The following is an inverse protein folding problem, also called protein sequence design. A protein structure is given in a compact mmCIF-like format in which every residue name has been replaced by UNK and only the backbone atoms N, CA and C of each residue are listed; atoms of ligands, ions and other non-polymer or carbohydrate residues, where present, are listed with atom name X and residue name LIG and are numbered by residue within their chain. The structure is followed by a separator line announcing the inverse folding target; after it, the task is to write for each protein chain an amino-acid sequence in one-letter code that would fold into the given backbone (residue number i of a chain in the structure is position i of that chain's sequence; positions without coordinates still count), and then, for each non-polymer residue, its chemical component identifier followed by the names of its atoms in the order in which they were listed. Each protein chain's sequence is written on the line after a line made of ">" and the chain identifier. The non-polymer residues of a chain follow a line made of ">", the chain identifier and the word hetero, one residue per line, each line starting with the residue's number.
data_IF_387977428429
#
_entry.id   IF_387977428429
#
_cell.length_a   1.000
_cell.length_b   1.000
_cell.length_c   1.000
_cell.angle_alpha   90.00
_cell.angle_beta   90.00
_cell.angle_gamma   90.00
#
_symmetry.space_group_name_H-M   'P 1'
#
loop_
_entity.id
_entity.type
_entity.pdbx_description
1 polymer ?
#
# COMPACT_ATOMS: atom_id res chain seq x y z
N UNK A 1 48.23 -43.71 -27.30
CA UNK A 1 47.51 -42.23 -27.08
C UNK A 1 46.40 -42.07 -26.98
N UNK A 2 45.36 -42.39 -26.43
CA UNK A 2 44.14 -42.25 -26.50
C UNK A 2 43.60 -41.51 -25.42
N UNK A 3 42.81 -40.31 -25.70
CA UNK A 3 42.35 -39.07 -24.52
C UNK A 3 40.86 -39.87 -24.39
N UNK A 4 40.46 -40.02 -23.21
CA UNK A 4 39.21 -40.69 -22.41
C UNK A 4 38.91 -38.95 -21.70
N UNK A 5 37.77 -38.82 -22.21
CA UNK A 5 36.89 -37.65 -22.19
C UNK A 5 36.17 -38.11 -20.88
N UNK A 6 35.96 -37.48 -20.15
CA UNK A 6 34.76 -37.94 -19.09
C UNK A 6 33.83 -37.04 -19.49
N UNK A 7 32.23 -37.98 -19.29
CA UNK A 7 31.17 -37.46 -18.79
C UNK A 7 31.29 -36.80 -17.31
N UNK A 8 30.30 -35.94 -17.51
CA UNK A 8 30.11 -35.37 -15.97
C UNK A 8 28.91 -35.95 -15.60
N UNK A 9 28.68 -36.82 -14.35
CA UNK A 9 27.65 -37.14 -13.12
C UNK A 9 26.50 -36.12 -13.46
N UNK A 10 25.40 -36.35 -13.67
CA UNK A 10 23.63 -36.16 -13.58
C UNK A 10 23.66 -36.22 -11.86
N UNK A 11 23.97 -35.20 -11.45
CA UNK A 11 22.85 -34.91 -9.77
C UNK A 11 21.74 -34.52 -9.79
N UNK A 12 20.99 -35.43 -10.19
CA UNK A 12 18.97 -35.20 -10.01
C UNK A 12 19.08 -34.57 -8.61
N UNK A 13 19.14 -33.27 -8.68
CA UNK A 13 18.19 -32.39 -7.61
C UNK A 13 16.92 -32.32 -7.68
N UNK A 14 16.37 -33.74 -6.54
CA UNK A 14 14.54 -33.51 -6.39
C UNK A 14 14.45 -32.22 -5.85
N UNK A 15 13.40 -31.91 -7.00
CA UNK A 15 12.34 -30.96 -6.41
C UNK A 15 11.99 -30.87 -5.03
N UNK A 16 11.91 -30.20 -4.31
CA UNK A 16 11.28 -29.90 -3.45
C UNK A 16 9.95 -29.33 -3.48
N UNK A 17 8.88 -30.57 -3.41
CA UNK A 17 7.35 -29.86 -3.18
C UNK A 17 6.87 -29.22 -1.87
N UNK A 18 7.06 -28.04 -2.54
CA UNK A 18 6.25 -27.07 -1.61
C UNK A 18 4.85 -27.51 -1.74
N UNK A 19 4.61 -27.56 -0.64
CA UNK A 19 2.72 -27.93 -0.48
C UNK A 19 2.16 -26.43 -0.62
N UNK A 20 1.84 -26.48 -2.02
CA UNK A 20 0.63 -25.63 -1.83
C UNK A 20 -0.59 -26.04 -1.29
N UNK A 21 -1.03 -26.20 -0.58
CA UNK A 21 -2.01 -26.86 0.37
C UNK A 21 -2.99 -25.93 -0.36
N UNK A 22 -4.12 -25.47 -1.50
CA UNK A 22 -5.08 -25.07 -2.02
C UNK A 22 -5.77 -24.67 -0.27
N UNK A 23 -6.14 -23.98 0.14
CA UNK A 23 -6.84 -23.38 1.23
C UNK A 23 -8.28 -24.61 1.53
N UNK A 24 -8.48 -25.47 1.54
CA UNK A 24 -9.55 -25.60 2.49
C UNK A 24 -10.38 -24.92 2.92
N UNK A 25 -11.48 -24.09 2.10
CA UNK A 25 -12.71 -23.04 2.42
C UNK A 25 -13.21 -23.98 3.80
N UNK A 26 -12.54 -23.33 4.95
CA UNK A 26 -12.77 -23.40 6.10
C UNK A 26 -14.28 -22.63 6.44
N UNK A 27 -15.26 -23.64 6.74
CA UNK A 27 -16.40 -22.83 6.90
C UNK A 27 -15.99 -21.91 8.29
N UNK A 28 -15.73 -20.94 8.25
CA UNK A 28 -15.67 -20.07 9.54
C UNK A 28 -17.10 -19.53 10.06
N UNK A 29 -17.01 -20.12 11.26
CA UNK A 29 -18.06 -19.68 12.16
C UNK A 29 -17.46 -18.06 12.81
N UNK A 30 -18.33 -17.40 11.60
CA UNK A 30 -18.49 -15.82 11.91
C UNK A 30 -19.32 -15.36 13.23
N UNK A 31 -19.94 -15.98 14.14
CA UNK A 31 -20.68 -15.90 15.20
C UNK A 31 -19.89 -15.57 16.17
N UNK A 32 -18.62 -15.30 16.30
CA UNK A 32 -17.85 -14.54 17.62
C UNK A 32 -16.90 -13.10 16.65
N UNK A 33 -17.07 -12.51 17.17
CA UNK A 33 -16.11 -11.24 16.76
C UNK A 33 -15.00 -11.09 17.43
N UNK A 34 -13.71 -11.39 16.65
CA UNK A 34 -12.32 -11.45 16.38
C UNK A 34 -11.98 -10.04 17.96
N UNK A 35 -11.66 -10.23 18.74
CA UNK A 35 -11.42 -9.44 19.79
C UNK A 35 -9.83 -9.14 20.13
N UNK A 36 -8.91 -8.38 20.29
CA UNK A 36 -7.85 -8.28 19.97
C UNK A 36 -7.40 -7.75 21.61
N UNK A 37 -6.84 -8.22 22.62
CA UNK A 37 -6.43 -7.63 24.27
C UNK A 37 -5.16 -7.12 23.72
N UNK A 38 -4.62 -5.86 24.61
CA UNK A 38 -3.69 -5.42 24.68
C UNK A 38 -2.64 -6.31 24.74
N UNK A 39 -1.66 -6.18 23.95
CA UNK A 39 0.01 -7.32 24.66
C UNK A 39 -0.25 -8.37 24.03
N UNK A 40 -1.50 -9.12 23.39
CA UNK A 40 -2.16 -10.11 23.11
C UNK A 40 -0.59 -10.86 21.57
N UNK A 41 0.01 -9.76 20.92
CA UNK A 41 0.88 -10.20 20.38
C UNK A 41 2.94 -10.67 20.92
N UNK A 42 2.43 -9.88 22.16
CA UNK A 42 3.36 -9.93 22.99
C UNK A 42 3.25 -11.48 23.33
N UNK A 43 2.07 -11.67 24.39
CA UNK A 43 1.93 -12.86 25.55
C UNK A 43 1.71 -14.09 25.01
N UNK A 44 0.77 -13.51 23.76
CA UNK A 44 0.12 -14.99 22.73
C UNK A 44 0.49 -15.24 21.30
N UNK A 45 1.51 -14.91 20.91
CA UNK A 45 2.22 -14.46 19.66
C UNK A 45 1.30 -15.63 18.46
N UNK A 46 0.94 -17.19 19.08
CA UNK A 46 0.23 -17.67 18.16
C UNK A 46 -1.18 -17.24 17.85
N UNK A 47 -2.06 -17.26 19.25
CA UNK A 47 -3.15 -16.77 19.08
C UNK A 47 -3.61 -15.69 18.40
N UNK A 48 -2.74 -14.28 18.42
CA UNK A 48 -2.45 -13.11 17.91
C UNK A 48 -2.49 -13.67 16.48
N UNK A 49 -1.95 -14.65 15.70
CA UNK A 49 -1.62 -15.10 14.55
C UNK A 49 -2.81 -15.49 14.06
N UNK A 50 -3.69 -16.38 14.75
CA UNK A 50 -5.02 -17.69 14.29
C UNK A 50 -5.79 -16.27 14.56
N UNK A 51 -5.96 -14.99 14.91
CA UNK A 51 -6.88 -13.56 15.53
C UNK A 51 -6.82 -13.07 13.75
N UNK A 52 -5.32 -12.62 14.04
CA UNK A 52 -5.09 -11.37 12.66
C UNK A 52 -5.82 -12.51 11.07
N UNK A 53 -5.53 -13.60 11.12
CA UNK A 53 -5.89 -14.49 9.97
C UNK A 53 -6.99 -14.36 10.00
N UNK A 54 -8.15 -14.73 11.12
CA UNK A 54 -9.53 -14.79 10.77
C UNK A 54 -10.27 -13.60 10.47
N UNK A 55 -9.28 -12.59 11.41
CA UNK A 55 -9.92 -11.00 10.89
C UNK A 55 -9.74 -10.57 9.74
N UNK A 56 -9.08 -11.05 8.65
CA UNK A 56 -8.72 -10.96 7.32
C UNK A 56 -9.41 -11.30 6.53
N UNK A 57 -9.73 -12.78 7.08
CA UNK A 57 -10.52 -13.17 6.13
C UNK A 57 -11.69 -12.51 6.47
N UNK A 58 -12.09 -12.04 7.20
CA UNK A 58 -13.50 -11.84 7.91
C UNK A 58 -13.33 -10.12 6.50
N UNK A 59 -12.22 -9.43 6.61
CA UNK A 59 -12.52 -8.10 5.82
C UNK A 59 -12.58 -8.92 4.77
N UNK A 60 -11.20 -9.30 3.74
CA UNK A 60 -11.74 -10.01 2.04
C UNK A 60 -12.98 -10.56 1.79
N UNK A 61 -13.80 -11.27 2.83
CA UNK A 61 -14.87 -11.17 2.62
C UNK A 61 -15.83 -10.50 2.17
N UNK A 62 -15.60 -9.60 3.21
CA UNK A 62 -16.68 -7.96 3.06
C UNK A 62 -15.90 -6.70 2.22
N UNK A 63 -14.59 -7.17 1.56
CA UNK A 63 -14.51 -6.28 0.85
C UNK A 63 -15.28 -6.64 -0.42
N UNK A 64 -14.89 -5.39 -1.44
CA UNK A 64 -15.84 -5.50 -2.41
C UNK A 64 -14.85 -6.07 -3.41
N UNK A 65 -14.72 -6.95 -3.42
CA UNK A 65 -14.11 -8.05 -4.77
C UNK A 65 -14.60 -7.60 -6.00
N UNK A 66 -13.41 -6.92 -6.98
CA UNK A 66 -14.13 -6.68 -7.64
C UNK A 66 -14.53 -6.97 -8.79
N UNK A 67 -15.83 -7.81 -8.83
CA UNK A 67 -16.06 -8.44 -10.06
C UNK A 67 -16.37 -8.36 -11.39
N UNK A 68 -15.16 -8.79 -11.63
CA UNK A 68 -14.56 -8.75 -13.49
C UNK A 68 -14.53 -6.50 -13.59
N UNK A 69 -15.11 -5.80 -12.70
CA UNK A 69 -15.07 -4.72 -13.24
C UNK A 69 -13.80 -4.01 -12.98
N UNK A 70 -13.04 -4.44 -12.59
CA UNK A 70 -11.36 -3.58 -12.42
C UNK A 70 -10.90 -3.59 -13.58
N UNK A 71 -10.94 -4.66 -14.22
CA UNK A 71 -10.67 -4.91 -15.61
C UNK A 71 -11.49 -4.41 -16.70
N UNK A 72 -12.96 -4.35 -16.64
CA UNK A 72 -13.94 -3.76 -17.08
C UNK A 72 -13.23 -2.29 -17.86
N UNK A 73 -13.25 -2.23 -19.11
CA UNK A 73 -12.81 -0.68 -19.63
C UNK A 73 -13.90 -0.24 -19.36
N UNK A 74 -13.77 1.22 -19.04
CA UNK A 74 -15.15 2.21 -18.30
C UNK A 74 -15.30 2.81 -19.76
N UNK A 75 -16.79 2.91 -20.24
CA UNK A 75 -16.81 3.79 -21.34
C UNK A 75 -15.96 4.67 -21.57
N UNK A 76 -15.34 4.83 -23.16
CA UNK A 76 -14.62 5.90 -23.26
C UNK A 76 -15.06 7.06 -23.36
N UNK A 77 -16.56 7.32 -23.58
CA UNK A 77 -17.08 8.51 -23.43
C UNK A 77 -18.22 7.86 -21.74
N UNK A 78 -18.89 8.76 -21.30
CA UNK A 78 -19.59 8.94 -20.74
C UNK A 78 -20.59 9.99 -21.44
N UNK A 79 -21.76 9.70 -22.06
CA UNK A 79 -22.63 9.96 -23.24
C UNK A 79 -23.97 10.92 -22.38
N UNK A 80 -24.04 10.66 -21.49
CA UNK A 80 -24.92 11.36 -20.20
C UNK A 80 -24.52 11.32 -18.77
N UNK A 81 -25.39 12.45 -17.77
CA UNK A 81 -25.02 12.16 -16.41
C UNK A 81 -25.54 11.16 -15.67
N UNK A 82 -26.41 10.89 -16.49
CA UNK A 82 -27.50 9.71 -15.90
C UNK A 82 -26.92 8.32 -16.15
N UNK A 83 -25.95 8.10 -17.01
CA UNK A 83 -24.59 6.92 -17.08
C UNK A 83 -24.11 7.21 -15.99
N UNK A 84 -23.07 8.34 -15.48
CA UNK A 84 -21.83 8.52 -14.65
C UNK A 84 -22.46 8.16 -13.31
N UNK A 85 -23.72 8.46 -13.17
CA UNK A 85 -24.46 8.34 -11.71
C UNK A 85 -25.07 6.75 -11.67
N UNK A 86 -25.83 6.18 -12.61
CA UNK A 86 -25.86 4.92 -12.41
C UNK A 86 -24.42 4.17 -12.09
N UNK A 87 -22.96 4.02 -13.04
CA UNK A 87 -21.62 3.61 -12.66
C UNK A 87 -21.85 3.72 -11.14
N UNK A 88 -21.63 5.23 -10.91
CA UNK A 88 -21.08 5.31 -9.36
C UNK A 88 -22.31 4.63 -8.42
N UNK A 89 -23.28 4.27 -8.49
CA UNK A 89 -24.59 3.64 -7.63
C UNK A 89 -24.19 2.71 -7.64
N UNK A 90 -23.86 1.85 -8.97
CA UNK A 90 -23.86 0.58 -9.00
C UNK A 90 -22.98 0.04 -8.50
N UNK A 91 -21.39 0.52 -8.68
CA UNK A 91 -19.99 -0.36 -9.04
C UNK A 91 -19.41 0.61 -7.71
N UNK A 92 -19.60 1.86 -7.52
CA UNK A 92 -18.56 2.41 -6.52
C UNK A 92 -19.29 2.55 -5.10
N UNK A 93 -20.77 3.22 -5.01
CA UNK A 93 -21.35 3.00 -3.27
C UNK A 93 -21.00 1.40 -2.79
N UNK A 94 -20.96 0.34 -3.55
CA UNK A 94 -20.74 -0.66 -2.27
C UNK A 94 -19.35 -0.68 -2.31
N UNK A 95 -18.54 -0.42 -3.06
CA UNK A 95 -17.17 -0.46 -2.25
C UNK A 95 -16.49 0.46 -1.01
N UNK A 96 -17.40 1.79 -1.43
CA UNK A 96 -17.33 2.70 0.03
C UNK A 96 -17.67 2.29 1.02
N UNK A 97 -19.16 1.41 0.74
CA UNK A 97 -20.02 0.94 2.14
C UNK A 97 -19.44 0.02 2.49
N UNK A 98 -18.21 -1.28 2.02
CA UNK A 98 -17.79 -1.88 2.16
C UNK A 98 -16.38 -1.83 3.12
N UNK A 99 -15.73 -0.31 2.55
CA UNK A 99 -14.71 0.56 3.36
C UNK A 99 -14.81 0.83 4.68
N UNK A 100 -16.37 1.61 4.69
CA UNK A 100 -16.54 1.85 5.73
C UNK A 100 -16.64 0.77 6.93
N UNK A 101 -17.59 -0.31 6.76
CA UNK A 101 -18.08 -1.33 7.22
C UNK A 101 -16.69 -1.93 7.56
N UNK A 102 -15.90 -2.58 6.95
CA UNK A 102 -14.65 -2.85 7.39
C UNK A 102 -13.68 -2.48 8.25
N UNK A 103 -13.50 -0.64 8.30
CA UNK A 103 -12.97 0.08 8.92
C UNK A 103 -13.45 -0.37 11.05
N UNK A 104 -15.26 -0.48 10.31
CA UNK A 104 -16.02 -0.47 11.28
C UNK A 104 -15.47 -1.87 12.59
N UNK A 105 -15.30 -2.87 11.26
CA UNK A 105 -14.91 -4.45 11.95
C UNK A 105 -13.43 -4.36 12.55
N UNK A 106 -12.57 -3.66 11.53
CA UNK A 106 -11.23 -3.27 12.70
C UNK A 106 -10.99 -2.91 13.72
N UNK A 107 -11.85 -1.41 14.02
CA UNK A 107 -12.17 -1.02 15.60
C UNK A 107 -12.87 -1.57 16.30
N UNK A 108 -13.96 -2.73 16.06
CA UNK A 108 -14.50 -3.36 16.97
C UNK A 108 -13.90 -4.64 17.14
N UNK A 109 -12.64 -5.18 16.53
CA UNK A 109 -11.89 -6.05 16.78
C UNK A 109 -10.54 -5.75 17.42
N UNK A 110 -10.69 -3.87 17.94
CA UNK A 110 -9.45 -3.65 18.56
C UNK A 110 -8.22 -3.58 17.95
N UNK A 111 -8.06 -3.79 16.95
CA UNK A 111 -6.78 -4.10 15.74
C UNK A 111 -6.20 -2.53 15.26
N UNK A 112 -6.99 -1.89 15.21
CA UNK A 112 -6.55 -0.53 15.21
C UNK A 112 -7.58 0.62 15.88
N UNK A 113 -7.13 1.77 16.27
CA UNK A 113 -7.15 2.84 16.98
C UNK A 113 -7.69 3.61 16.24
N UNK A 114 -7.50 5.11 15.67
CA UNK A 114 -7.52 6.08 14.35
C UNK A 114 -7.55 5.73 13.09
N UNK A 115 -5.94 5.31 13.38
CA UNK A 115 -5.23 5.38 11.66
C UNK A 115 -5.55 3.50 11.02
N UNK A 116 -4.94 3.42 9.99
CA UNK A 116 -4.68 2.91 9.02
C UNK A 116 -3.01 2.93 8.75
N UNK A 117 -2.54 2.23 7.68
CA UNK A 117 -1.50 2.53 7.27
C UNK A 117 -1.86 2.09 5.80
N UNK A 118 -0.96 2.11 4.84
CA UNK A 118 -0.95 1.90 3.18
C UNK A 118 0.95 1.77 2.93
N UNK A 119 1.42 0.77 2.61
CA UNK A 119 2.71 0.81 1.62
C UNK A 119 2.54 1.73 -0.09
N UNK A 120 3.47 2.89 0.46
CA UNK A 120 3.20 3.89 -0.80
C UNK A 120 4.49 3.84 -1.45
N UNK A 121 4.88 3.95 -2.66
CA UNK A 121 5.91 4.38 -2.80
C UNK A 121 6.23 6.02 -3.11
N UNK A 122 7.57 6.15 -2.27
CA UNK A 122 8.31 7.93 -2.25
C UNK A 122 8.41 8.57 -3.70
N UNK A 123 7.44 9.69 -3.55
CA UNK A 123 7.93 10.45 -5.36
C UNK A 123 9.08 10.65 -5.13
N UNK A 124 10.20 10.70 -6.39
CA UNK A 124 11.27 11.43 -6.50
C UNK A 124 12.23 10.53 -5.70
N UNK A 125 12.13 9.09 -5.26
CA UNK A 125 13.49 8.61 -4.63
C UNK A 125 12.75 7.31 -4.75
N UNK A 126 13.95 6.59 -5.91
CA UNK A 126 13.98 5.66 -6.86
C UNK A 126 14.12 4.03 -5.38
N UNK A 127 13.34 3.35 -5.50
CA UNK A 127 13.22 2.50 -4.92
C UNK A 127 12.94 2.35 -3.33
N UNK A 128 12.32 3.27 -3.39
CA UNK A 128 11.89 3.77 -1.81
C UNK A 128 10.47 3.88 -1.50
N UNK A 129 10.19 3.00 -0.39
CA UNK A 129 8.43 2.95 0.11
C UNK A 129 8.42 3.55 1.36
N UNK A 130 7.47 3.96 1.77
CA UNK A 130 6.98 4.32 2.89
C UNK A 130 5.48 4.20 3.20
N UNK A 131 5.57 3.80 4.93
CA UNK A 131 4.41 3.65 5.53
C UNK A 131 3.56 5.50 5.17
N UNK A 132 2.33 5.33 5.05
CA UNK A 132 1.23 6.44 4.82
C UNK A 132 0.68 6.23 5.91
N UNK A 133 0.58 7.50 6.85
CA UNK A 133 -0.60 6.82 7.83
C UNK A 133 -1.88 7.45 7.16
N UNK A 134 -3.19 6.65 7.18
CA UNK A 134 -4.58 7.03 6.82
C UNK A 134 -5.19 7.14 8.21
N UNK A 135 -6.05 8.23 8.57
CA UNK A 135 -6.90 8.69 9.09
C UNK A 135 -8.29 7.69 8.77
N UNK A 136 -8.73 7.20 9.92
CA UNK A 136 -10.51 6.13 9.58
C UNK A 136 -11.53 7.58 9.58
N UNK A 137 -11.37 8.55 10.17
CA UNK A 137 -11.86 9.61 10.50
C UNK A 137 -11.95 10.57 9.49
N UNK A 138 -10.87 10.82 8.49
CA UNK A 138 -11.08 11.36 7.41
C UNK A 138 -11.34 10.38 6.01
N UNK A 139 -11.40 8.76 6.32
CA UNK A 139 -11.77 8.24 5.13
C UNK A 139 -13.29 7.86 5.24
N UNK A 140 -13.88 8.05 6.58
CA UNK A 140 -15.36 7.86 6.75
C UNK A 140 -15.98 9.23 6.34
N UNK A 141 -15.42 10.61 6.53
CA UNK A 141 -15.76 12.17 6.24
C UNK A 141 -15.75 11.48 4.43
N UNK A 142 -14.65 11.03 4.11
CA UNK A 142 -14.69 10.78 2.52
C UNK A 142 -15.60 10.30 1.71
N UNK A 143 -16.01 9.42 1.98
CA UNK A 143 -17.60 8.06 2.16
C UNK A 143 -18.22 8.68 2.67
N UNK A 144 -18.52 8.96 3.27
CA UNK A 144 -19.56 10.44 3.26
C UNK A 144 -20.23 10.80 2.52
N UNK A 145 -19.26 12.15 2.02
CA UNK A 145 -19.16 13.31 0.99
C UNK A 145 -19.76 12.54 -0.17
N UNK A 146 -18.71 11.41 -0.45
CA UNK A 146 -19.22 10.96 -2.18
C UNK A 146 -20.30 9.95 -1.96
N UNK A 147 -21.10 9.89 -0.92
CA UNK A 147 -22.55 9.22 -0.94
C UNK A 147 -23.70 10.26 -1.16
N UNK A 148 -23.18 11.34 0.05
CA UNK A 148 -24.05 11.94 -0.36
C UNK A 148 -24.41 12.95 -1.92
N UNK A 149 -22.84 13.09 -2.47
CA UNK A 149 -22.63 13.45 -3.52
C UNK A 149 -23.52 12.72 -5.07
N UNK A 150 -23.01 11.52 -4.72
CA UNK A 150 -23.80 10.60 -5.46
C UNK A 150 -25.35 10.53 -5.46
N UNK A 151 -26.27 10.60 -4.14
CA UNK A 151 -27.40 10.41 -3.97
C UNK A 151 -27.75 11.64 -4.42
N UNK A 152 -27.56 13.09 -3.78
CA UNK A 152 -27.89 14.19 -3.83
C UNK A 152 -28.30 14.79 -5.08
N UNK A 153 -27.71 14.15 -6.36
CA UNK A 153 -28.08 14.58 -8.09
C UNK A 153 -26.89 15.70 -7.86
N UNK A 154 -26.21 15.85 -7.14
CA UNK A 154 -24.77 16.93 -7.32
C UNK A 154 -24.05 17.01 -8.80
N UNK A 155 -24.10 15.57 -9.31
CA UNK A 155 -23.53 14.94 -10.64
C UNK A 155 -23.48 15.93 -11.77
N UNK A 156 -25.06 16.20 -11.84
CA UNK A 156 -25.78 16.92 -12.86
C UNK A 156 -25.05 18.42 -12.85
N UNK A 157 -24.82 19.09 -11.67
CA UNK A 157 -24.00 20.61 -11.79
C UNK A 157 -22.83 20.40 -11.92
N UNK A 158 -22.38 21.09 -13.17
CA UNK A 158 -20.78 21.45 -13.72
C UNK A 158 -19.66 21.34 -12.50
N UNK A 159 -20.59 22.79 -11.70
CA UNK A 159 -19.15 23.51 -10.30
C UNK A 159 -19.44 22.17 -9.30
N UNK A 160 -20.15 21.79 -9.11
CA UNK A 160 -20.26 20.34 -8.24
C UNK A 160 -19.38 19.25 -8.08
N UNK A 161 -19.63 18.77 -9.62
CA UNK A 161 -18.52 17.76 -10.11
C UNK A 161 -16.87 18.01 -10.47
N UNK A 162 -16.80 19.60 -10.85
CA UNK A 162 -15.16 19.97 -10.97
C UNK A 162 -15.05 20.39 -9.30
N UNK A 163 -15.75 20.81 -8.62
CA UNK A 163 -15.12 20.54 -7.39
C UNK A 163 -14.87 19.22 -6.05
N UNK A 164 -16.15 18.51 -6.49
CA UNK A 164 -15.56 16.93 -6.19
C UNK A 164 -14.59 16.49 -6.89
N UNK A 165 -14.36 16.26 -7.98
CA UNK A 165 -13.29 15.68 -8.70
C UNK A 165 -12.11 16.53 -7.93
N UNK A 166 -11.54 17.77 -7.56
CA UNK A 166 -10.59 18.24 -7.20
C UNK A 166 -10.29 17.36 -5.98
N UNK A 167 -11.41 17.36 -5.05
CA UNK A 167 -11.35 16.69 -3.55
C UNK A 167 -11.05 15.14 -3.93
N UNK A 168 -11.19 14.57 -4.89
CA UNK A 168 -11.26 13.29 -5.17
C UNK A 168 -9.48 13.33 -5.44
N UNK A 169 -8.95 14.22 -5.98
CA UNK A 169 -7.76 14.51 -6.61
C UNK A 169 -6.89 14.74 -5.21
N UNK A 170 -6.51 15.90 -4.46
CA UNK A 170 -6.63 16.00 -3.19
C UNK A 170 -6.37 15.09 -2.00
N UNK A 171 -7.31 14.32 -2.18
CA UNK A 171 -7.70 12.92 -1.17
C UNK A 171 -6.36 11.76 -1.75
N UNK A 172 -6.37 11.47 -3.07
CA UNK A 172 -5.62 10.59 -4.00
C UNK A 172 -3.91 11.24 -3.40
N UNK A 173 -3.74 12.27 -3.40
CA UNK A 173 -2.08 13.32 -3.31
C UNK A 173 -1.86 13.18 -1.55
N UNK A 174 -3.18 13.39 -0.72
CA UNK A 174 -2.73 13.01 0.46
C UNK A 174 -1.82 11.45 0.96
N UNK A 175 -3.22 10.65 0.02
CA UNK A 175 -2.46 9.02 0.07
C UNK A 175 -0.95 9.22 -0.59
N UNK A 176 0.00 10.06 -0.59
CA UNK A 176 1.05 10.21 -1.72
C UNK A 176 0.60 9.57 -3.45
N UNK A 177 -0.61 9.42 -3.80
CA UNK A 177 -0.98 8.62 -5.05
C UNK A 177 -1.45 9.73 -5.83
N UNK A 178 -1.28 10.72 -5.72
CA UNK A 178 -1.76 12.17 -7.32
C UNK A 178 -1.51 11.86 -8.71
N UNK A 179 -2.50 11.56 -9.50
CA UNK A 179 -1.66 11.27 -10.68
C UNK A 179 -1.81 13.05 -10.86
N UNK A 180 -0.31 13.25 -12.21
CA UNK A 180 -0.05 14.28 -12.86
C UNK A 180 -1.27 14.73 -13.86
N UNK A 181 -1.69 13.44 -14.69
CA UNK A 181 -2.38 13.66 -15.64
C UNK A 181 -4.22 14.50 -14.85
N UNK A 182 -4.53 14.24 -13.91
CA UNK A 182 -5.59 14.83 -12.92
C UNK A 182 -4.99 16.14 -12.78
N UNK A 183 -3.98 16.20 -12.08
CA UNK A 183 -3.55 17.70 -11.63
C UNK A 183 -3.68 18.72 -12.59
N UNK A 184 -3.18 18.38 -13.51
CA UNK A 184 -3.01 19.14 -14.34
C UNK A 184 -4.87 19.24 -15.23
N UNK A 185 -5.52 18.13 -15.11
CA UNK A 185 -7.21 18.68 -15.28
C UNK A 185 -7.57 19.64 -14.44
N UNK A 186 -7.29 19.03 -13.29
CA UNK A 186 -7.97 20.53 -12.12
C UNK A 186 -7.28 21.27 -12.49
N UNK A 187 -6.00 21.85 -12.36
CA UNK A 187 -5.59 23.21 -12.39
C UNK A 187 -6.00 24.05 -13.77
N UNK A 188 -5.56 23.41 -14.89
CA UNK A 188 -6.48 24.17 -15.93
C UNK A 188 -7.65 24.52 -15.95
N UNK A 189 -8.52 23.64 -15.26
CA UNK A 189 -10.50 24.61 -15.40
C UNK A 189 -10.47 25.78 -14.66
N UNK A 190 -9.96 25.77 -13.37
CA UNK A 190 -9.65 26.87 -12.03
C UNK A 190 -8.97 28.41 -12.44
N UNK A 191 -8.36 28.06 -13.41
CA UNK A 191 -7.68 29.16 -13.84
C UNK A 191 -8.78 29.64 -15.25
N UNK A 192 -9.41 28.91 -15.70
CA UNK A 192 -10.16 29.64 -16.93
C UNK A 192 -11.37 30.65 -16.13
N UNK A 193 -11.91 30.08 -15.18
CA UNK A 193 -12.55 31.02 -14.40
C UNK A 193 -12.56 32.38 -13.98
N UNK A 194 -11.22 32.59 -13.80
CA UNK A 194 -10.85 34.17 -13.31
C UNK A 194 -10.46 35.03 -13.54
N UNK A 195 -9.89 34.82 -15.06
CA UNK A 195 -9.45 36.17 -16.05
C UNK A 195 -10.64 36.66 -17.24
N UNK A 196 -10.88 37.52 -17.61
CA UNK A 196 -11.76 37.92 -18.44
C UNK A 196 -11.15 37.92 -19.80
N UNK A 197 -9.71 37.60 -20.26
CA UNK A 197 -8.98 37.58 -21.37
C UNK A 197 -9.22 36.81 -22.51
N UNK A 198 -9.68 36.92 -23.64
CA UNK A 198 -10.58 36.95 -24.48
C UNK A 198 -9.75 35.98 -25.39
N UNK A 199 -8.48 34.81 -25.13
CA UNK A 199 -7.56 34.03 -25.40
C UNK A 199 -8.83 32.54 -25.70
N UNK A 200 -9.08 31.92 -26.33
CA UNK A 200 -9.33 30.21 -26.68
C UNK A 200 -9.18 29.71 -25.73
N UNK A 201 -10.25 29.67 -24.42
CA UNK A 201 -10.17 28.90 -23.25
C UNK A 201 -10.85 27.92 -23.68
N UNK A 202 -9.86 26.54 -23.62
CA UNK A 202 -10.50 25.18 -23.85
C UNK A 202 -11.61 24.68 -22.48
N UNK A 203 -12.75 25.25 -22.69
CA UNK A 203 -13.69 25.24 -22.02
C UNK A 203 -14.13 23.66 -21.96
N UNK A 204 -13.62 22.87 -21.05
CA UNK A 204 -14.23 21.39 -21.30
C UNK A 204 -15.19 20.87 -20.92
N UNK A 205 -16.32 19.96 -21.58
CA UNK A 205 -17.53 19.38 -21.70
C UNK A 205 -18.07 19.18 -20.19
N UNK A 206 -19.06 18.82 -20.06
CA UNK A 206 -20.13 18.41 -18.35
C UNK A 206 -19.63 16.72 -18.58
N UNK A 207 -19.47 15.88 -19.65
CA UNK A 207 -19.45 15.00 -20.30
C UNK A 207 -17.85 14.43 -19.66
N UNK A 208 -16.93 15.35 -20.02
CA UNK A 208 -15.31 15.80 -19.57
C UNK A 208 -15.03 15.20 -18.64
N UNK A 209 -15.80 15.79 -17.66
CA UNK A 209 -15.46 16.20 -16.02
C UNK A 209 -16.20 14.55 -15.85
N UNK A 210 -17.25 14.80 -15.77
CA UNK A 210 -18.08 13.56 -15.16
C UNK A 210 -17.38 12.25 -15.80
N UNK A 211 -16.96 12.26 -16.50
CA UNK A 211 -15.80 10.48 -17.18
C UNK A 211 -14.39 11.09 -16.16
N UNK A 212 -14.15 12.11 -16.00
CA UNK A 212 -12.81 12.10 -14.88
C UNK A 212 -12.90 11.87 -13.73
N UNK A 213 -13.93 12.43 -13.20
CA UNK A 213 -14.52 12.52 -11.90
C UNK A 213 -15.14 10.52 -11.99
N UNK A 214 -15.69 9.96 -12.25
CA UNK A 214 -15.67 8.62 -12.17
C UNK A 214 -14.66 7.77 -12.76
N UNK A 215 -13.46 7.88 -13.26
CA UNK A 215 -11.90 7.54 -12.88
C UNK A 215 -11.45 8.10 -11.48
N UNK A 216 -11.08 9.05 -11.14
CA UNK A 216 -10.93 9.62 -10.43
C UNK A 216 -11.43 8.88 -8.70
N UNK A 217 -13.05 8.87 -8.81
CA UNK A 217 -13.80 7.98 -7.47
C UNK A 217 -13.45 6.87 -7.47
N UNK A 218 -13.80 6.22 -8.63
CA UNK A 218 -13.22 4.59 -8.37
C UNK A 218 -12.08 4.19 -8.15
N UNK A 219 -10.43 4.46 -8.68
CA UNK A 219 -9.63 4.39 -8.27
C UNK A 219 -9.48 4.77 -7.13
N UNK A 220 -10.06 6.26 -5.99
CA UNK A 220 -9.49 6.13 -5.26
C UNK A 220 -10.40 5.11 -3.53
N UNK A 221 -11.67 4.66 -4.39
CA UNK A 221 -12.75 3.75 -3.80
C UNK A 221 -12.22 2.59 -3.57
N UNK A 222 -11.36 1.72 -4.96
CA UNK A 222 -10.58 0.67 -4.66
C UNK A 222 -8.97 0.66 -4.04
N UNK A 223 -8.54 1.64 -4.07
CA UNK A 223 -7.22 1.93 -3.66
C UNK A 223 -7.45 1.94 -1.90
N UNK A 224 -8.73 2.46 -1.18
CA UNK A 224 -9.28 2.36 0.18
C UNK A 224 -9.45 0.97 0.45
N UNK A 225 -10.10 0.29 -0.64
CA UNK A 225 -10.87 -1.15 -0.54
C UNK A 225 -9.30 -1.94 -0.10
N UNK A 226 -8.91 -2.00 -0.70
CA UNK A 226 -7.08 -2.70 -1.03
C UNK A 226 -6.37 -2.30 -0.05
N UNK A 227 -6.48 -1.32 0.47
CA UNK A 227 -5.50 -0.87 1.77
C UNK A 227 -6.13 -0.93 2.96
N UNK A 228 -7.04 -1.83 2.97
CA UNK A 228 -7.93 -1.81 4.40
C UNK A 228 -7.60 -3.17 4.00
N UNK A 229 -7.77 -4.00 3.24
CA UNK A 229 -7.57 -5.56 3.14
C UNK A 229 -6.51 -5.78 3.24
N UNK A 230 -5.16 -4.75 2.77
CA UNK A 230 -3.89 -5.08 2.79
C UNK A 230 -3.53 -4.90 4.43
N UNK A 231 -3.55 -3.90 4.66
CA UNK A 231 -3.61 -3.24 6.61
C UNK A 231 -4.08 -4.51 7.50
N UNK A 232 -5.48 -5.02 7.28
CA UNK A 232 -6.10 -6.68 7.79
C UNK A 232 -4.81 -7.74 7.68
N UNK A 233 -4.43 -8.09 6.82
CA UNK A 233 -3.20 -8.63 6.49
C UNK A 233 -1.34 -8.05 6.82
N UNK A 234 -1.10 -7.40 7.38
CA UNK A 234 -0.05 -6.91 7.50
C UNK A 234 0.90 -6.19 6.18
N UNK A 235 -0.06 -6.55 5.00
CA UNK A 235 0.33 -5.92 3.60
C UNK A 235 0.91 -7.24 3.50
N UNK A 236 1.30 -8.71 4.07
CA UNK A 236 1.86 -9.80 3.53
C UNK A 236 0.89 -10.51 2.67
N UNK A 237 -0.14 -10.74 3.41
CA UNK A 237 -1.12 -11.87 2.55
C UNK A 237 -1.32 -11.97 1.37
N UNK A 238 -1.70 -13.02 1.06
CA UNK A 238 -1.69 -13.25 -0.49
C UNK A 238 -3.77 -13.12 -0.55
N UNK A 239 -3.92 -11.67 0.13
CA UNK A 239 -5.26 -11.89 -0.72
C UNK A 239 -5.97 -11.74 -2.12
N UNK A 240 -4.49 -11.58 -2.73
CA UNK A 240 -5.03 -11.44 -4.41
C UNK A 240 -5.28 -12.70 -5.02
N UNK A 241 -5.60 -13.94 -4.84
CA UNK A 241 -6.09 -14.96 -5.07
C UNK A 241 -7.85 -15.35 -5.10
N UNK A 242 -8.56 -14.49 -3.74
CA UNK A 242 -9.17 -14.25 -3.32
C UNK A 242 -10.11 -12.73 -3.66
N UNK A 243 -9.24 -12.47 -3.76
CA UNK A 243 -10.03 -10.74 -3.92
C UNK A 243 -9.93 -10.20 -5.68
N UNK A 244 -9.04 -10.89 -6.70
CA UNK A 244 -8.77 -10.27 -7.99
C UNK A 244 -9.44 -11.78 -8.55
N UNK A 245 -10.39 -11.40 -9.38
CA UNK A 245 -10.72 -12.79 -10.43
C UNK A 245 -10.26 -13.25 -11.21
N UNK A 246 -8.38 -12.85 -11.17
CA UNK A 246 -7.72 -13.07 -12.13
C UNK A 246 -6.26 -12.84 -11.51
N UNK A 247 -5.47 -13.95 -10.85
CA UNK A 247 -4.81 -13.72 -9.69
C UNK A 247 -3.60 -13.20 -10.49
N UNK A 248 -3.16 -13.60 -11.69
CA UNK A 248 -1.87 -14.22 -12.78
C UNK A 248 -2.07 -12.86 -13.52
N UNK A 249 -2.22 -11.76 -13.31
CA UNK A 249 -1.53 -10.25 -14.17
C UNK A 249 -0.54 -10.78 -14.44
N UNK A 250 0.66 -10.56 -15.62
CA UNK A 250 2.00 -10.63 -15.45
C UNK A 250 2.76 -9.60 -14.45
N UNK A 251 3.34 -10.64 -13.73
CA UNK A 251 3.99 -10.32 -12.75
C UNK A 251 3.40 -10.18 -10.70
N UNK A 252 1.64 -10.19 -11.13
CA UNK A 252 1.44 -10.16 -9.82
C UNK A 252 0.99 -8.44 -9.40
N UNK A 253 1.10 -7.52 -10.75
CA UNK A 253 1.08 -6.28 -10.78
C UNK A 253 -0.84 -5.98 -11.31
N UNK A 254 -1.77 -4.99 -10.08
CA UNK A 254 -2.66 -4.71 -10.89
C UNK A 254 -2.58 -3.11 -10.69
N UNK A 255 -3.48 -2.94 -11.64
CA UNK A 255 -3.84 -0.99 -12.41
C UNK A 255 -5.11 -0.73 -12.04
N UNK A 256 -5.55 0.24 -11.71
CA UNK A 256 -6.66 1.22 -11.35
C UNK A 256 -6.49 2.42 -12.56
N UNK A 257 -7.18 2.44 -13.68
CA UNK A 257 -7.00 3.69 -13.95
C UNK A 257 -7.17 4.91 -13.42
N UNK A 258 -6.54 5.73 -13.39
CA UNK A 258 -6.97 7.16 -12.75
C UNK A 258 -7.81 8.03 -13.80
N UNK A 259 -7.57 7.69 -15.35
CA UNK A 259 -7.67 8.68 -16.44
C UNK A 259 -8.46 8.06 -17.86
N UNK A 260 -9.46 8.70 -18.46
CA UNK A 260 -9.90 7.79 -19.47
C UNK A 260 -8.75 7.47 -20.70
N UNK A 261 -8.20 7.88 -20.80
CA UNK A 261 -7.10 7.50 -22.22
C UNK A 261 -5.88 6.87 -21.10
N UNK A 262 -6.01 6.06 -19.75
CA UNK A 262 -5.51 5.17 -19.03
C UNK A 262 -3.57 5.80 -19.22
N UNK A 263 -3.82 7.24 -19.05
CA UNK A 263 -2.25 7.75 -19.05
C UNK A 263 -1.51 7.67 -17.66
N UNK A 264 -3.00 7.73 -16.83
CA UNK A 264 -2.32 7.34 -15.29
C UNK A 264 -3.24 6.29 -14.67
N UNK A 265 -2.48 5.63 -13.86
CA UNK A 265 -3.10 4.30 -13.16
C UNK A 265 -2.41 4.22 -11.80
N UNK A 266 -3.33 4.33 -10.76
CA UNK A 266 -2.60 3.27 -9.17
C UNK A 266 -2.03 1.81 -9.45
N UNK A 267 -1.12 1.70 -9.08
CA UNK A 267 -0.92 0.29 -9.36
C UNK A 267 -0.16 -0.22 -8.11
N UNK A 268 -0.34 -1.21 -7.71
CA UNK A 268 -0.14 -2.33 -6.74
C UNK A 268 0.11 -3.46 -7.30
N UNK A 269 0.89 -3.87 -6.48
CA UNK A 269 2.01 -4.76 -6.96
C UNK A 269 2.68 -5.59 -5.59
N UNK A 270 3.41 -6.52 -5.67
CA UNK A 270 3.95 -7.20 -4.23
C UNK A 270 5.86 -6.79 -4.41
N UNK A 271 6.13 -6.40 -3.36
CA UNK A 271 7.64 -5.94 -3.25
C UNK A 271 8.39 -6.79 -2.32
N UNK A 272 9.67 -6.86 -2.19
CA UNK A 272 10.71 -7.84 -1.24
C UNK A 272 11.29 -5.77 -0.90
N UNK A 273 11.56 -6.19 -0.17
CA UNK A 273 12.10 -5.04 0.56
C UNK A 273 13.73 -5.03 1.30
N UNK A 274 14.63 -4.41 0.63
CA UNK A 274 16.08 -4.86 1.54
C UNK A 274 15.97 -5.60 3.04
N UNK A 275 16.78 -5.86 3.67
CA UNK A 275 17.28 -6.57 4.86
C UNK A 275 16.00 -6.89 5.50
N UNK A 276 15.04 -6.61 5.09
CA UNK A 276 13.57 -7.07 5.93
C UNK A 276 12.99 -8.44 5.27
N UNK A 277 13.68 -9.33 4.41
CA UNK A 277 13.41 -10.42 4.22
C UNK A 277 13.10 -11.61 5.64
N UNK A 278 14.46 -11.55 6.46
CA UNK A 278 13.82 -12.43 7.34
C UNK A 278 12.40 -11.81 8.52
N UNK A 279 12.55 -10.59 8.64
CA UNK A 279 11.74 -9.87 9.75
C UNK A 279 10.03 -10.29 8.60
N UNK A 280 10.14 -10.03 7.99
CA UNK A 280 8.71 -10.61 6.62
C UNK A 280 8.26 -12.28 6.33
N UNK A 281 9.57 -12.68 7.23
CA UNK A 281 9.69 -14.22 6.66
C UNK A 281 9.12 -14.69 5.24
N UNK A 282 10.47 -13.85 4.61
CA UNK A 282 10.63 -13.72 2.77
C UNK A 282 9.49 -13.56 2.06
N UNK A 283 8.40 -12.94 2.80
CA UNK A 283 7.29 -12.51 1.93
C UNK A 283 7.31 -11.09 1.79
N UNK A 284 7.20 -10.76 0.16
CA UNK A 284 6.77 -9.38 -0.01
C UNK A 284 5.41 -9.05 0.16
N UNK A 285 5.98 -7.39 0.55
CA UNK A 285 4.51 -6.83 0.72
C UNK A 285 3.94 -5.92 -0.57
N UNK A 286 2.44 -5.75 0.05
CA UNK A 286 1.59 -5.00 -1.49
C UNK A 286 1.95 -3.61 -0.88
N UNK A 287 2.34 -3.20 -1.95
CA UNK A 287 3.12 -1.89 -2.27
C UNK A 287 2.16 -0.83 -3.18
N UNK A 288 1.78 0.20 -3.34
CA UNK A 288 1.03 1.22 -3.66
C UNK A 288 2.26 2.14 -4.85
N UNK A 289 1.35 2.78 -6.38
CA UNK A 289 2.41 3.86 -6.53
C UNK A 289 1.62 3.81 -7.82
N UNK A 290 1.78 5.35 -8.01
CA UNK A 290 0.89 5.74 -9.65
C UNK A 290 2.26 5.62 -10.43
N UNK A 291 1.49 4.78 -11.46
CA UNK A 291 2.60 4.77 -12.86
C UNK A 291 1.40 5.77 -13.80
N UNK A 292 2.66 6.59 -14.42
CA UNK A 292 2.35 7.56 -15.55
C UNK A 292 3.04 7.28 -16.79
N UNK A 293 2.43 6.98 -18.36
CA UNK A 293 2.73 6.29 -19.19
C UNK A 293 4.30 6.81 -19.52
N UNK A 294 4.98 5.95 -19.92
CA UNK A 294 5.86 5.85 -20.51
C UNK A 294 7.44 5.90 -18.83
N UNK A 295 6.76 5.73 -17.98
CA UNK A 295 7.37 5.69 -17.01
C UNK A 295 7.69 4.16 -16.48
N UNK A 296 9.35 3.53 -16.23
CA UNK A 296 9.16 2.62 -16.53
C UNK A 296 9.45 1.96 -14.45
N UNK A 297 8.52 0.53 -14.88
CA UNK A 297 8.60 0.63 -13.09
C UNK A 297 9.99 -0.79 -13.05
N UNK A 298 10.90 -0.61 -12.41
CA UNK A 298 12.03 -1.31 -12.41
C UNK A 298 11.48 -2.43 -10.48
N UNK A 299 11.04 -3.32 -11.21
CA UNK A 299 10.46 -4.43 -10.47
C UNK A 299 11.93 -5.47 -9.83
N UNK A 300 12.92 -5.26 -9.99
CA UNK A 300 14.17 -6.46 -10.25
C UNK A 300 14.88 -5.71 -8.38
N UNK A 301 14.44 -4.54 -8.32
CA UNK A 301 15.55 -4.53 -7.38
C UNK A 301 14.50 -4.48 -6.06
N UNK A 302 14.87 -5.02 -4.41
CA UNK A 302 14.21 -4.47 -3.52
C UNK A 302 14.14 -3.40 -3.33
N UNK A 303 13.14 -2.95 -2.32
CA UNK A 303 12.73 -1.86 -1.88
C UNK A 303 12.96 -1.12 -0.27
N UNK A 304 13.74 -0.30 -0.02
CA UNK A 304 14.18 0.70 1.03
C UNK A 304 12.28 0.86 1.47
N UNK A 305 12.77 0.61 2.70
CA UNK A 305 11.50 0.93 4.15
C UNK A 305 12.37 2.40 4.35
N UNK A 306 10.90 3.51 4.61
CA UNK A 306 11.04 4.80 5.44
C UNK A 306 9.56 4.61 6.20
N UNK A 307 9.72 4.45 7.33
CA UNK A 307 8.99 4.46 8.23
C UNK A 307 9.43 5.18 9.91
N UNK A 308 8.42 5.41 10.39
CA UNK A 308 8.62 6.14 11.97
C UNK A 308 8.79 4.28 13.11
N UNK A 309 9.09 4.81 14.13
CA UNK A 309 9.38 3.34 14.79
C UNK A 309 7.44 3.58 15.36
N UNK A 310 6.95 3.91 15.50
CA UNK A 310 5.19 3.79 15.65
C UNK A 310 4.12 3.32 14.31
N UNK A 311 4.89 4.21 13.29
CA UNK A 311 4.60 3.63 11.27
C UNK A 311 4.91 2.04 11.82
N UNK A 312 6.06 1.51 12.00
CA UNK A 312 6.82 -0.13 11.82
C UNK A 312 5.51 -1.00 13.03
N UNK A 313 5.45 -0.13 14.14
CA UNK A 313 4.34 -0.90 15.70
C UNK A 313 2.93 -1.13 14.97
N UNK A 314 2.44 -0.53 14.13
CA UNK A 314 1.18 -0.18 13.84
C UNK A 314 0.74 -1.47 13.18
N UNK A 315 1.88 -1.68 12.24
CA UNK A 315 1.86 -2.46 10.78
C UNK A 315 2.02 -4.64 11.17
N UNK A 316 3.43 -4.38 11.87
CA UNK A 316 4.19 -5.37 11.76
C UNK A 316 4.48 -6.22 13.80
N UNK A 317 3.35 -5.39 14.46
CA UNK A 317 3.72 -5.79 16.20
C UNK A 317 4.51 -4.30 16.61
N UNK A 318 5.24 -4.69 18.22
CA UNK A 318 5.49 -3.86 18.99
C UNK A 318 6.85 -3.75 18.31
N UNK A 319 7.01 -2.16 18.09
CA UNK A 319 8.72 -2.01 18.11
C UNK A 319 9.02 -1.35 20.16
N UNK A 320 9.88 -1.95 20.45
CA UNK A 320 10.15 -1.50 21.45
C UNK A 320 11.65 -0.65 21.48
N UNK A 321 11.97 0.12 22.13
CA UNK A 321 13.38 1.24 22.15
C UNK A 321 13.99 0.33 23.32
N UNK A 322 14.68 -0.31 23.01
CA UNK A 322 15.85 -1.03 24.25
C UNK A 322 16.87 -0.20 24.01
N UNK A 323 17.28 0.50 25.68
CA UNK A 323 18.60 1.12 25.80
C UNK A 323 19.59 0.23 25.97
N UNK A 324 20.90 -0.38 25.48
CA UNK A 324 21.83 -0.87 26.44
C UNK A 324 22.43 0.01 27.29
N UNK A 325 22.49 -0.71 28.16
CA UNK A 325 22.91 -0.16 29.55
C UNK A 325 24.63 0.07 29.69
N UNK A 326 25.05 -0.58 28.35
CA UNK A 326 26.21 -0.11 28.30
C UNK A 326 26.87 1.44 27.90
N UNK A 327 28.09 1.83 28.64
CA UNK A 327 28.78 3.07 28.21
C UNK A 327 28.66 3.76 26.63
N UNK A 328 28.35 3.11 26.34
CA UNK A 328 28.65 3.44 24.51
C UNK A 328 27.34 3.49 24.32
N UNK A 329 26.07 3.73 24.85
CA UNK A 329 25.18 4.94 23.75
C UNK A 329 24.01 4.33 23.49
N UNK A 330 24.30 2.75 23.28
CA UNK A 330 22.92 2.26 22.08
C UNK A 330 22.26 2.14 21.99
N UNK A 331 20.98 2.79 21.38
CA UNK A 331 19.68 3.06 21.35
C UNK A 331 19.93 1.61 20.26
N UNK A 332 18.69 0.95 20.35
CA UNK A 332 18.10 -0.66 19.26
C UNK A 332 16.90 -0.49 19.31
N UNK A 333 15.78 -0.64 17.96
CA UNK A 333 14.39 -1.15 18.19
C UNK A 333 14.29 -2.95 17.83
N UNK A 334 13.98 -3.50 18.96
CA UNK A 334 13.46 -4.68 19.41
C UNK A 334 12.19 -4.97 18.47
N UNK A 335 12.39 -5.64 17.62
CA UNK A 335 11.28 -6.16 17.28
C UNK A 335 10.66 -7.76 17.55
N UNK A 336 9.63 -8.82 16.97
CA UNK A 336 9.40 -9.60 17.67
C UNK A 336 10.04 -10.57 17.23
N UNK A 337 11.21 -10.86 15.97
CA UNK A 337 11.69 -11.26 15.34
C UNK A 337 13.30 -10.88 14.98
N UNK A 338 13.66 -10.07 16.02
CA UNK A 338 15.23 -9.11 15.76
C UNK A 338 14.98 -8.11 15.77
N UNK A 339 16.16 -7.32 15.14
CA UNK A 339 16.60 -6.19 15.53
C UNK A 339 16.46 -5.20 14.80
N UNK A 340 16.26 -3.89 14.33
CA UNK A 340 16.69 -2.71 13.87
C UNK A 340 17.94 -1.71 14.54
N UNK A 341 19.49 -1.59 13.79
CA UNK A 341 20.35 -1.35 14.34
C UNK A 341 20.63 -0.03 13.01
N UNK A 342 21.47 0.81 13.79
CA UNK A 342 21.89 1.91 12.91
C UNK A 342 23.08 1.07 11.93
N UNK A 343 22.92 1.30 10.72
CA UNK A 343 24.23 1.11 9.66
C UNK A 343 24.69 2.11 8.77
N UNK A 344 26.08 2.00 8.39
CA UNK A 344 26.84 2.81 7.21
C UNK A 344 25.88 2.82 6.17
N UNK A 345 25.78 4.34 5.63
CA UNK A 345 24.78 4.65 4.55
C UNK A 345 26.45 4.70 3.32
N UNK A 346 26.19 4.00 2.05
CA UNK A 346 26.96 3.77 1.08
C UNK A 346 26.50 4.81 0.16
N UNK A 347 27.49 5.50 -1.15
CA UNK A 347 27.21 5.57 -2.31
C UNK A 347 26.00 5.42 -3.44
N UNK A 348 26.03 3.96 -2.80
CA UNK A 348 24.64 3.67 -3.50
C UNK A 348 23.49 3.38 -3.39
N UNK A 349 23.47 3.55 -1.79
CA UNK A 349 22.18 3.70 -1.55
C UNK A 349 21.50 5.17 -1.85
N UNK A 350 19.89 5.44 -1.88
CA UNK A 350 19.49 6.16 -1.85
C UNK A 350 19.82 7.65 -0.81
N UNK A 351 19.87 9.09 -1.13
CA UNK A 351 20.27 9.98 -0.18
C UNK A 351 19.01 9.99 0.56
N UNK A 352 19.55 9.94 2.05
CA UNK A 352 18.80 10.39 3.10
C UNK A 352 18.15 11.91 3.05
N UNK A 353 17.28 11.92 3.87
CA UNK A 353 16.35 12.84 4.04
C UNK A 353 16.68 13.35 5.38
N UNK A 354 16.37 14.67 5.65
CA UNK A 354 16.51 15.30 6.94
C UNK A 354 15.68 14.21 8.19
N UNK A 355 16.58 13.99 8.98
CA UNK A 355 15.47 13.06 10.40
C UNK A 355 15.54 11.65 9.65
N UNK A 356 15.76 11.43 8.44
CA UNK A 356 16.06 9.73 8.32
C UNK A 356 17.59 9.30 9.14
N UNK A 357 17.33 8.16 9.74
CA UNK A 357 18.93 7.30 10.32
C UNK A 357 18.65 6.25 9.12
N UNK A 358 19.99 5.62 9.07
CA UNK A 358 20.33 4.34 7.85
C UNK A 358 19.75 3.50 8.79
N UNK A 359 18.92 2.14 8.51
CA UNK A 359 19.27 1.39 9.19
C UNK A 359 19.33 0.05 8.62
N UNK A 360 19.53 -0.72 9.37
CA UNK A 360 19.96 -2.81 9.24
C UNK A 360 19.13 -3.69 9.60
N UNK A 361 18.39 -4.25 9.52
CA UNK A 361 17.33 -5.39 10.40
C UNK A 361 18.48 -6.53 10.35
N UNK A 362 18.51 -7.09 11.50
CA UNK A 362 19.14 -8.22 11.66
C UNK A 362 18.58 -9.50 13.04
N UNK A 363 18.31 -10.27 12.67
CA UNK A 363 18.40 -11.33 14.32
C UNK A 363 19.41 -11.96 14.28
N UNK A 364 21.13 -11.74 14.05
CA UNK A 364 21.85 -11.84 15.18
C UNK A 364 22.46 -10.62 15.97
N UNK A 365 22.50 -11.10 17.32
CA UNK A 365 23.29 -10.36 18.37
C UNK A 365 24.27 -9.86 18.15
N UNK A 366 25.03 -10.75 17.95
CA UNK A 366 26.64 -10.18 17.42
C UNK A 366 27.04 -9.21 16.41
N UNK A 367 26.04 -9.12 14.99
CA UNK A 367 25.90 -8.28 13.81
C UNK A 367 25.27 -7.18 14.57
N UNK A 368 24.01 -6.86 15.22
CA UNK A 368 23.79 -5.79 16.14
C UNK A 368 24.67 -5.41 17.68
N UNK A 369 25.52 -6.22 17.71
CA UNK A 369 26.43 -5.75 18.63
C UNK A 369 27.94 -4.77 18.12
N UNK A 370 28.10 -5.27 17.20
CA UNK A 370 29.20 -4.80 15.84
C UNK A 370 28.81 -3.55 14.98
N UNK A 371 27.01 -3.53 14.79
CA UNK A 371 27.22 -2.27 14.40
C UNK A 371 27.77 -0.98 14.44
N UNK A 372 27.70 -0.14 13.42
CA UNK A 372 27.97 1.09 13.50
C UNK A 372 27.59 1.91 12.17
N UNK A 373 27.35 3.37 12.26
CA UNK A 373 26.87 4.15 13.49
C UNK A 373 25.72 3.83 14.17
N UNK A 374 26.05 4.32 15.47
CA UNK A 374 24.66 3.76 16.67
C UNK A 374 23.58 4.75 16.58
N UNK A 375 22.17 4.32 16.46
CA UNK A 375 21.08 5.28 16.87
C UNK A 375 21.27 6.27 18.08
N UNK A 376 20.63 7.51 17.62
CA UNK A 376 21.15 8.47 18.61
C UNK A 376 20.45 8.38 20.12
N UNK A 377 20.87 8.25 20.90
CA UNK A 377 20.62 7.93 22.60
C UNK A 377 18.83 9.51 22.55
N UNK A 378 19.38 10.30 22.33
CA UNK A 378 18.66 11.70 23.02
C UNK A 378 18.03 12.59 21.83
N UNK A 379 17.98 12.00 20.61
CA UNK A 379 17.00 12.50 19.30
C UNK A 379 15.80 11.64 19.48
N UNK A 380 14.68 12.40 19.16
CA UNK A 380 13.45 11.71 18.63
C UNK A 380 13.71 10.98 17.67
N UNK A 381 13.92 9.74 16.85
CA UNK A 381 14.22 9.66 15.96
C UNK A 381 12.71 9.54 15.15
N UNK A 382 12.74 10.73 14.29
CA UNK A 382 11.31 10.62 13.21
C UNK A 382 11.36 9.27 12.37
N UNK A 383 12.31 9.30 11.72
CA UNK A 383 12.42 8.05 10.81
C UNK A 383 13.58 6.93 10.74
N UNK A 384 12.96 5.68 10.44
CA UNK A 384 13.77 5.02 10.12
C UNK A 384 14.25 4.63 8.47
N UNK A 385 15.06 4.88 7.81
CA UNK A 385 15.37 4.39 6.48
C UNK A 385 16.37 3.06 6.43
N UNK A 386 15.59 2.15 6.21
CA UNK A 386 15.55 0.23 5.96
C UNK A 386 16.20 0.11 4.87
N UNK A 387 17.32 -0.45 4.65
CA UNK A 387 17.25 -1.14 3.40
C UNK A 387 18.68 -2.03 3.35
N UNK A 388 19.55 -1.54 4.47
CA UNK A 388 21.32 -1.94 4.40
C UNK A 388 21.24 -3.23 3.83
N UNK A 389 21.94 -3.49 2.96
CA UNK A 389 22.56 -4.95 2.40
C UNK A 389 23.70 -5.39 3.49
N UNK A 390 22.99 -6.98 3.70
CA UNK A 390 23.62 -7.47 4.49
C UNK A 390 25.14 -8.28 4.23
N UNK A 391 25.64 -8.15 2.91
CA UNK A 391 27.01 -8.17 2.70
C UNK A 391 27.25 -7.44 1.24
N UNK A 392 28.27 -6.67 1.17
CA UNK A 392 28.84 -6.68 0.21
C UNK A 392 28.76 -7.72 -0.57
N UNK A 393 28.31 -7.49 -1.89
CA UNK A 393 28.14 -8.54 -2.91
C UNK A 393 29.64 -8.45 -3.30
N UNK A 394 30.56 -9.78 -3.07
CA UNK A 394 31.40 -10.15 -3.98
C UNK A 394 32.15 -9.18 -5.37
N UNK A 395 32.53 -8.43 -5.80
CA UNK A 395 32.89 -7.11 -6.65
C UNK A 395 33.48 -8.42 -7.71
#
# INVERSE_FOLDING_TARGET
>A
METQIATPSNHETKPVQLRSSAPHAVEINWTQPVIFRPNDAVNHPRSWLEKREKLEAHVLYHAAKPSHHLHEPLPTSMRSTTEAQHYLRHHIVPVLVGVSSNLSRLQRAHFCDETINALVMERGRHQVARLTDLSISFIRRFVARSLEFIDGDEIRDHGWSTSFLRYCVDTLGWFGLRPHSLQDFSHSHARTSSSGSHGNKRQWSHGTVNLALVHALRALAYTLDIAVVSFAGAHLEHFDDVYFARPHERHGIYQIPCDADSKSSVMIFRRHFECLAGFLGDHPAWVFEVHERGHVIDLSRNLYLRASPEELANVWGPVWRSEDLSPQGRTRFLLSRGLIVGWRHSSNDPPLLPGEYFCHWTDDPTEAASSSPCLPRYINIPYLFIGAHSHPRPH
#
